data_IF_719376866995
#
_entry.id   IF_719376866995
#
_cell.length_a   1.000
_cell.length_b   1.000
_cell.length_c   1.000
_cell.angle_alpha   90.00
_cell.angle_beta   90.00
_cell.angle_gamma   90.00
#
_symmetry.space_group_name_H-M   'P 1'
#
loop_
_entity.id
_entity.type
_entity.pdbx_description
1 polymer ?
#
# COMPACT_ATOMS: atom_id res chain seq x y z
N UNK A 1 0.56 13.94 9.98
CA UNK A 1 -0.49 14.45 8.98
C UNK A 1 -0.54 13.30 8.30
N UNK A 2 -1.98 12.52 7.74
CA UNK A 2 -2.00 11.55 6.67
C UNK A 2 -2.46 12.29 6.08
N UNK A 3 -2.44 12.93 4.36
CA UNK A 3 -2.70 13.62 3.56
C UNK A 3 -3.68 12.98 3.03
N UNK A 4 -5.44 12.93 2.66
CA UNK A 4 -6.28 12.35 2.10
C UNK A 4 -6.08 12.66 0.57
N UNK A 5 -5.07 13.70 0.50
CA UNK A 5 -5.13 14.34 -1.12
C UNK A 5 -4.90 12.59 -1.64
N UNK A 6 -5.59 13.38 -2.85
CA UNK A 6 -5.31 11.78 -4.00
C UNK A 6 -5.00 12.81 -5.29
N UNK A 7 -4.51 12.40 -6.21
CA UNK A 7 -4.14 13.07 -7.43
C UNK A 7 -3.96 11.65 -8.51
N UNK A 8 -4.66 12.36 -9.74
CA UNK A 8 -4.68 11.94 -10.42
C UNK A 8 -2.98 11.71 -11.81
N UNK A 9 -2.68 10.46 -11.97
CA UNK A 9 -1.35 10.19 -12.68
C UNK A 9 -1.76 9.24 -14.08
N UNK A 10 -0.87 10.21 -15.13
CA UNK A 10 -0.55 9.53 -16.24
C UNK A 10 0.67 8.94 -16.81
N UNK A 11 0.52 7.48 -17.09
CA UNK A 11 1.51 6.48 -17.89
C UNK A 11 2.32 7.96 -18.15
N UNK A 12 3.70 7.26 -18.77
CA UNK A 12 4.25 8.42 -19.68
C UNK A 12 4.36 7.57 -21.05
N UNK A 13 4.39 6.20 -20.81
CA UNK A 13 3.95 5.60 -22.21
C UNK A 13 2.81 5.21 -22.71
N UNK A 14 2.31 4.50 -23.89
CA UNK A 14 1.57 3.98 -24.29
C UNK A 14 1.00 3.18 -23.75
N UNK A 15 -0.44 2.82 -23.17
CA UNK A 15 -1.72 4.35 -23.84
C UNK A 15 -1.83 5.48 -22.99
N UNK A 16 -0.95 5.84 -21.96
CA UNK A 16 -1.27 6.91 -21.45
C UNK A 16 -1.96 6.84 -20.40
N UNK A 17 -1.98 5.34 -19.36
CA UNK A 17 -3.60 5.27 -18.97
C UNK A 17 -3.40 6.49 -17.78
N UNK A 18 -4.43 6.75 -17.65
CA UNK A 18 -4.74 8.00 -16.19
C UNK A 18 -5.35 6.92 -14.95
N UNK A 19 -4.77 6.82 -14.02
CA UNK A 19 -4.96 6.50 -12.85
C UNK A 19 -5.06 7.02 -11.17
N UNK A 20 -5.89 7.11 -10.71
CA UNK A 20 -6.05 7.73 -9.38
C UNK A 20 -5.27 7.37 -7.78
N UNK A 21 -4.18 8.36 -7.77
CA UNK A 21 -3.28 7.52 -6.48
C UNK A 21 -3.10 8.15 -5.39
N UNK A 22 -3.48 7.75 -4.51
CA UNK A 22 -2.73 8.87 -3.18
C UNK A 22 -0.91 9.26 -3.30
N UNK A 23 -1.66 10.72 -2.58
CA UNK A 23 -0.33 11.65 -2.88
C UNK A 23 0.97 11.26 -2.35
N UNK A 24 0.83 10.06 -1.19
CA UNK A 24 2.14 9.43 -0.77
C UNK A 24 2.74 8.54 -1.52
N UNK A 25 1.68 8.41 -2.71
CA UNK A 25 2.34 7.45 -3.87
C UNK A 25 3.45 8.41 -4.53
N UNK A 26 2.85 9.73 -4.90
CA UNK A 26 4.01 10.41 -5.76
C UNK A 26 5.21 10.67 -5.42
N UNK A 27 4.92 10.66 -4.02
CA UNK A 27 6.81 11.48 -3.16
C UNK A 27 8.10 10.58 -3.64
N UNK A 28 7.91 9.63 -4.44
CA UNK A 28 8.92 8.84 -5.35
C UNK A 28 9.43 9.72 -6.55
N UNK A 29 8.64 10.94 -7.30
CA UNK A 29 8.71 11.69 -8.02
C UNK A 29 8.88 13.05 -7.98
N UNK A 30 9.29 13.60 -6.76
CA UNK A 30 9.74 14.90 -6.33
C UNK A 30 11.12 15.70 -6.94
N UNK A 31 11.38 15.51 -7.99
CA UNK A 31 12.25 15.75 -8.87
C UNK A 31 12.08 16.76 -10.36
N UNK A 32 12.02 17.77 -10.28
CA UNK A 32 11.59 18.67 -11.21
C UNK A 32 12.80 18.80 -12.98
N UNK A 33 13.21 17.50 -13.09
CA UNK A 33 13.96 17.50 -14.12
C UNK A 33 14.83 16.05 -14.69
N UNK A 34 14.04 14.84 -14.16
CA UNK A 34 14.65 13.84 -14.38
C UNK A 34 14.11 13.45 -16.19
N UNK A 35 14.89 13.20 -16.96
CA UNK A 35 14.66 12.40 -18.27
C UNK A 35 13.98 11.64 -18.22
N UNK A 36 13.41 10.98 -19.01
CA UNK A 36 12.56 9.43 -19.21
C UNK A 36 13.88 8.55 -20.01
N UNK A 37 14.59 8.27 -19.11
CA UNK A 37 15.48 6.63 -20.06
C UNK A 37 14.61 5.44 -20.08
N UNK A 38 15.30 5.10 -20.54
CA UNK A 38 14.91 3.53 -21.07
C UNK A 38 14.87 2.62 -20.03
N UNK A 39 15.57 2.42 -19.03
CA UNK A 39 15.74 1.90 -17.14
C UNK A 39 14.10 2.67 -16.44
N UNK A 40 14.05 3.74 -17.14
CA UNK A 40 12.70 4.47 -16.58
C UNK A 40 11.54 4.19 -17.07
N UNK A 41 11.46 3.68 -18.23
CA UNK A 41 10.60 2.74 -18.91
C UNK A 41 10.33 1.16 -18.34
N UNK A 42 11.39 0.67 -18.09
CA UNK A 42 11.24 -0.74 -17.89
C UNK A 42 11.02 -0.43 -16.08
N UNK A 43 11.27 0.41 -15.28
CA UNK A 43 10.76 0.73 -14.11
C UNK A 43 9.34 0.56 -14.17
N UNK A 44 8.97 1.80 -14.76
CA UNK A 44 7.59 1.69 -14.80
C UNK A 44 6.64 0.73 -15.48
N UNK A 45 6.99 -0.17 -16.81
CA UNK A 45 6.38 -1.31 -17.03
C UNK A 45 6.51 -2.56 -15.92
N UNK A 46 7.39 -2.37 -14.58
CA UNK A 46 7.40 -3.56 -13.64
C UNK A 46 6.53 -2.77 -12.52
N UNK A 47 6.50 -1.66 -12.12
CA UNK A 47 5.42 -0.93 -11.27
C UNK A 47 4.11 -1.30 -11.67
N UNK A 48 3.78 -1.36 -12.97
CA UNK A 48 2.52 -1.55 -13.44
C UNK A 48 1.64 -2.66 -12.34
N UNK A 49 2.74 -3.57 -11.95
CA UNK A 49 2.33 -4.89 -11.71
C UNK A 49 1.63 -4.80 -9.95
N UNK A 50 1.22 -3.29 -9.55
CA UNK A 50 1.16 -3.28 -8.06
C UNK A 50 2.71 -3.55 -7.08
N UNK A 51 2.31 -2.92 -5.65
CA UNK A 51 3.32 -3.18 -4.57
C UNK A 51 3.14 -4.55 -4.42
N UNK A 52 3.76 -5.61 -4.16
CA UNK A 52 4.36 -6.68 -3.84
C UNK A 52 4.15 -6.24 -2.48
N UNK A 53 3.06 -6.93 -1.36
CA UNK A 53 3.42 -7.04 0.16
C UNK A 53 4.57 -8.38 0.18
N UNK A 54 5.42 -7.86 0.73
CA UNK A 54 6.35 -8.55 1.37
C UNK A 54 6.17 -9.17 2.61
N UNK A 55 5.26 -8.38 3.64
CA UNK A 55 4.77 -9.18 4.98
C UNK A 55 3.63 -7.87 5.49
N UNK A 56 2.93 -8.18 6.50
CA UNK A 56 2.35 -7.56 7.26
C UNK A 56 2.70 -7.58 8.88
N UNK A 57 2.95 -6.42 9.30
CA UNK A 57 4.07 -6.71 10.73
C UNK A 57 2.99 -6.44 12.09
N UNK A 58 2.49 -4.77 11.94
CA UNK A 58 1.78 -4.34 13.07
C UNK A 58 0.25 -4.05 13.04
N UNK A 59 -0.44 -3.89 14.12
CA UNK A 59 -1.86 -3.21 13.79
C UNK A 59 -1.96 -2.29 14.84
N UNK A 60 -2.32 -1.13 14.50
CA UNK A 60 -2.94 -0.16 15.08
C UNK A 60 -4.49 0.62 15.34
N UNK A 61 -5.22 1.20 16.07
CA UNK A 61 -6.49 2.35 15.65
C UNK A 61 -6.43 3.43 15.98
N UNK A 62 -6.62 4.11 14.69
CA UNK A 62 -6.52 5.44 15.03
C UNK A 62 -7.44 5.68 14.70
N UNK A 63 -8.40 7.04 15.67
CA UNK A 63 -9.70 7.51 15.72
C UNK A 63 -10.50 6.46 14.79
N UNK A 64 -10.90 5.48 15.30
CA UNK A 64 -11.47 4.31 15.17
C UNK A 64 -11.47 3.12 14.05
N UNK A 65 -10.34 4.36 13.49
CA UNK A 65 -9.80 3.16 11.75
C UNK A 65 -8.59 2.14 12.69
N UNK A 66 -8.98 0.95 11.93
CA UNK A 66 -7.55 -0.20 12.10
C UNK A 66 -7.08 0.25 10.94
N UNK A 67 -5.36 -0.10 11.41
CA UNK A 67 -4.41 0.20 10.08
C UNK A 67 -3.52 -1.17 10.33
N UNK A 68 -3.04 -1.00 9.37
CA UNK A 68 -1.88 -2.35 9.50
C UNK A 68 -0.48 -2.27 8.56
N UNK A 69 0.55 -2.15 9.59
CA UNK A 69 1.98 -1.85 9.16
C UNK A 69 2.34 -2.87 7.77
N UNK A 70 2.14 -2.22 6.64
CA UNK A 70 2.70 -2.98 5.67
C UNK A 70 4.20 -3.23 5.14
N UNK A 71 5.27 -3.79 5.04
CA UNK A 71 6.44 -3.68 4.92
C UNK A 71 6.10 -4.13 3.14
N UNK A 72 6.58 -3.50 2.00
CA UNK A 72 6.64 -3.32 0.76
C UNK A 72 7.97 -4.31 0.16
N UNK A 73 7.58 -5.08 -0.91
CA UNK A 73 9.17 -6.00 -1.51
C UNK A 73 9.69 -5.01 -2.17
N UNK A 74 11.22 -5.01 -2.21
CA UNK A 74 12.11 -4.43 -3.09
C UNK A 74 12.12 -2.91 -1.94
N UNK A 75 11.68 -2.62 -0.45
CA UNK A 75 12.14 -1.87 0.21
C UNK A 75 12.64 -1.84 1.64
N UNK A 76 12.77 -0.92 2.41
CA UNK A 76 13.97 -0.79 3.40
C UNK A 76 12.75 -1.29 4.69
N UNK A 77 12.75 -1.27 5.43
CA UNK A 77 12.19 -1.56 6.52
C UNK A 77 11.49 0.01 6.79
N UNK A 78 12.02 0.96 7.15
CA UNK A 78 11.74 2.41 6.91
C UNK A 78 11.05 2.79 6.48
N UNK A 79 10.56 2.29 5.34
CA UNK A 79 9.58 2.48 4.00
C UNK A 79 8.28 1.70 4.32
N UNK A 80 8.36 1.14 5.62
CA UNK A 80 6.49 0.47 5.73
C UNK A 80 5.78 1.41 6.21
N UNK A 81 4.67 1.15 5.81
CA UNK A 81 3.70 2.31 5.83
C UNK A 81 2.51 1.57 6.61
N UNK A 82 1.59 2.65 7.17
CA UNK A 82 0.09 2.46 7.95
C UNK A 82 -0.51 2.43 6.96
N UNK A 83 -1.03 1.21 6.09
CA UNK A 83 -2.44 1.01 5.26
C UNK A 83 -4.10 0.90 5.96
N UNK A 84 -4.88 1.44 5.55
CA UNK A 84 -6.27 1.33 6.05
C UNK A 84 -6.38 -0.43 6.04
N UNK A 85 -7.21 -0.72 7.04
CA UNK A 85 -7.64 -2.48 7.16
C UNK A 85 -8.53 -3.02 5.90
N UNK A 86 -9.72 -1.91 5.64
CA UNK A 86 -10.32 -2.04 4.40
C UNK A 86 -9.46 -1.84 3.15
N UNK A 87 -8.13 -1.29 2.85
CA UNK A 87 -7.76 -1.49 1.60
C UNK A 87 -7.06 -2.66 1.63
N UNK A 88 -6.57 -3.35 3.09
CA UNK A 88 -5.67 -4.52 2.48
C UNK A 88 -7.03 -5.73 1.98
N UNK A 89 -8.41 -5.45 2.56
CA UNK A 89 -8.79 -6.59 2.20
C UNK A 89 -9.68 -6.46 0.91
N UNK A 90 -9.50 -5.53 0.11
CA UNK A 90 -10.14 -5.31 -1.04
C UNK A 90 -8.90 -5.68 -2.11
N UNK A 91 -7.83 -5.04 -1.94
CA UNK A 91 -6.36 -5.23 -2.53
C UNK A 91 -6.03 -7.15 -2.18
N UNK A 92 -5.90 -7.48 -1.01
CA UNK A 92 -4.93 -8.55 -0.70
C UNK A 92 -5.93 -9.76 0.09
N UNK A 93 -6.77 -9.90 0.02
CA UNK A 93 -8.31 -10.50 0.82
C UNK A 93 -7.51 -12.13 1.37
N UNK A 94 -6.57 -12.62 0.50
CA UNK A 94 -6.42 -14.14 0.96
C UNK A 94 -5.32 -13.78 1.71
N UNK A 95 -4.14 -13.53 1.84
CA UNK A 95 -3.29 -12.95 2.24
C UNK A 95 -3.69 -12.23 3.65
N UNK A 96 -4.12 -11.46 3.85
CA UNK A 96 -4.26 -10.17 4.97
C UNK A 96 -5.52 -11.23 5.46
N UNK A 97 -6.42 -11.69 5.51
CA UNK A 97 -6.74 -12.79 6.16
C UNK A 97 -6.03 -14.14 6.79
N UNK A 98 -5.76 -14.51 6.03
CA UNK A 98 -4.10 -15.73 6.47
C UNK A 98 -3.42 -14.76 7.94
N UNK A 99 -2.94 -14.09 7.30
CA UNK A 99 -2.34 -13.21 8.54
C UNK A 99 -3.27 -12.65 9.55
N UNK A 100 -4.08 -12.28 9.15
CA UNK A 100 -4.49 -12.28 10.71
C UNK A 100 -5.56 -13.22 11.51
N UNK A 101 -5.72 -14.36 10.95
CA UNK A 101 -6.08 -15.83 11.58
C UNK A 101 -4.82 -16.05 12.05
N UNK A 102 -3.87 -16.52 11.66
CA UNK A 102 -2.24 -16.47 12.32
C UNK A 102 -1.53 -15.38 13.05
N UNK A 103 -2.00 -14.57 13.53
CA UNK A 103 -1.47 -13.41 14.25
C UNK A 103 -3.01 -13.40 15.75
N UNK A 104 -4.11 -13.99 15.98
CA UNK A 104 -5.18 -13.57 16.13
C UNK A 104 -4.93 -13.61 17.62
N UNK A 105 -3.97 -14.20 18.42
CA UNK A 105 -3.49 -13.94 19.69
C UNK A 105 -3.20 -12.49 20.20
N UNK A 106 -2.78 -11.74 19.15
CA UNK A 106 -2.59 -10.59 19.76
C UNK A 106 -3.79 -9.72 20.00
N UNK A 107 -3.98 -8.95 21.23
CA UNK A 107 -5.22 -8.44 21.36
C UNK A 107 -5.28 -7.32 20.25
N UNK A 108 -4.28 -6.53 19.28
CA UNK A 108 -4.77 -5.37 18.85
C UNK A 108 -6.03 -6.05 17.19
N UNK A 109 -4.93 -7.63 16.80
CA UNK A 109 -5.21 -8.08 15.53
C UNK A 109 -6.54 -8.59 16.17
N UNK A 110 -6.79 -9.34 17.14
CA UNK A 110 -8.02 -9.63 17.82
C UNK A 110 -9.29 -8.55 17.50
N UNK A 111 -8.88 -7.47 17.75
CA UNK A 111 -9.80 -6.33 17.59
C UNK A 111 -10.21 -5.92 15.93
N UNK A 112 -9.05 -5.73 15.66
CA UNK A 112 -9.07 -5.86 14.07
C UNK A 112 -10.23 -6.80 13.45
N UNK A 113 -9.98 -8.26 13.94
CA UNK A 113 -10.92 -9.38 13.31
C UNK A 113 -12.21 -9.45 13.67
N UNK A 114 -12.44 -9.13 14.91
CA UNK A 114 -14.09 -8.33 15.26
C UNK A 114 -14.36 -7.43 15.12
N UNK A 115 -13.65 -6.38 14.42
CA UNK A 115 -14.25 -5.09 13.39
C UNK A 115 -14.62 -5.05 12.50
N UNK A 116 -13.77 -5.99 11.77
CA UNK A 116 -13.70 -6.64 10.22
C UNK A 116 -14.50 -7.68 9.49
N UNK A 117 -15.51 -8.14 10.85
CA UNK A 117 -15.98 -9.82 10.82
C UNK A 117 -15.35 -10.78 9.51
N UNK A 118 -13.95 -10.52 9.66
CA UNK A 118 -13.44 -12.00 9.12
C UNK A 118 -13.98 -12.96 9.51
N UNK A 119 -14.24 -14.29 8.46
CA UNK A 119 -14.86 -15.11 9.22
C UNK A 119 -12.78 -16.17 10.07
#
# INVERSE_FOLDING_TARGET
>A
VITDHVMETQQLVPPYEVTVHHACRLKMYHEGGREVTEDLEAQIAFGDGGFHVKRLDEVRCVDGRHQVLVKWLGLDDEESFWEPAANLLDDIPVVFRKWAAANKENPAVAALIKTMDFP
#
